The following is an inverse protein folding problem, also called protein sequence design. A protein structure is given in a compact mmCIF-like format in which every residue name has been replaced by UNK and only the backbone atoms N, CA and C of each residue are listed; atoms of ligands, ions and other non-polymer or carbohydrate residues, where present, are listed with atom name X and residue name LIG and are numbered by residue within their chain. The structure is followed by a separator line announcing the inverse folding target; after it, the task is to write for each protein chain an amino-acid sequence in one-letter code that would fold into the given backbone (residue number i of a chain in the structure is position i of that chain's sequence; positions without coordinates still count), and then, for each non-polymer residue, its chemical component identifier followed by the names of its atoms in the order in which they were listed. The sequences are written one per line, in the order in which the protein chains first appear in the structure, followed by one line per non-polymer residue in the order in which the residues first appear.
data_IF_506540511213
#
_entry.id   IF_506540511213
#
_cell.length_a   1.000
_cell.length_b   1.000
_cell.length_c   1.000
_cell.angle_alpha   90.00
_cell.angle_beta   90.00
_cell.angle_gamma   90.00
#
_symmetry.space_group_name_H-M   'P 1'
#
loop_
_entity.id
_entity.type
_entity.pdbx_description
1 polymer ?
#
# COMPACT_ATOMS: atom_id res chain seq x y z
N UNK A 1 7.48 80.27 2.45
CA UNK A 1 9.02 79.82 3.55
C UNK A 1 9.26 78.78 2.99
N UNK A 2 10.77 79.13 2.57
CA UNK A 2 11.51 78.29 2.30
C UNK A 2 11.53 76.32 1.95
N UNK A 3 11.99 75.90 1.17
CA UNK A 3 13.11 75.17 0.68
C UNK A 3 13.64 74.53 1.67
N UNK A 4 14.40 73.52 1.25
CA UNK A 4 15.78 72.51 1.28
C UNK A 4 15.63 71.16 2.00
N UNK A 5 16.15 70.24 1.39
CA UNK A 5 17.05 69.73 0.68
C UNK A 5 18.06 68.68 1.37
N UNK A 6 18.46 67.46 0.97
CA UNK A 6 19.31 66.50 0.94
C UNK A 6 20.00 65.82 2.50
N UNK A 7 20.08 64.54 2.38
CA UNK A 7 21.04 63.70 3.11
C UNK A 7 22.54 63.98 2.90
N UNK A 8 23.48 63.75 3.69
CA UNK A 8 24.22 62.20 4.07
C UNK A 8 24.62 61.54 5.62
N UNK A 9 24.58 60.16 4.79
CA UNK A 9 25.81 59.33 5.42
C UNK A 9 26.64 59.62 6.69
N UNK A 10 26.84 58.89 7.82
CA UNK A 10 28.44 57.95 8.51
C UNK A 10 28.54 57.03 8.71
N UNK A 11 29.26 56.10 8.27
CA UNK A 11 29.73 54.89 8.77
C UNK A 11 30.40 54.73 10.36
N UNK A 12 30.44 53.66 11.02
CA UNK A 12 31.48 53.07 11.81
C UNK A 12 31.36 52.00 12.71
N UNK A 13 32.43 51.03 11.53
CA UNK A 13 32.62 50.06 12.24
C UNK A 13 33.65 50.45 13.76
N UNK A 14 32.88 49.28 14.67
CA UNK A 14 33.89 48.88 16.15
C UNK A 14 33.98 47.00 16.37
N UNK A 15 35.01 47.13 15.67
CA UNK A 15 35.53 45.47 16.17
C UNK A 15 36.30 45.52 17.09
N UNK A 16 35.87 44.35 18.15
CA UNK A 16 36.29 44.32 19.47
C UNK A 16 36.17 43.09 19.57
N UNK A 17 37.46 41.94 19.88
CA UNK A 17 37.38 41.00 20.29
C UNK A 17 37.76 40.83 21.11
N UNK A 18 37.10 39.71 22.09
CA UNK A 18 37.86 38.53 23.38
C UNK A 18 37.32 37.92 23.60
N UNK A 19 38.02 36.41 23.14
CA UNK A 19 38.52 35.28 24.21
C UNK A 19 37.64 34.55 25.00
N UNK A 20 37.07 33.88 24.90
CA UNK A 20 36.62 32.20 25.91
C UNK A 20 36.38 32.37 27.13
N UNK A 21 35.34 31.73 27.12
CA UNK A 21 35.19 31.12 28.64
C UNK A 21 33.83 30.07 28.65
N UNK A 22 34.53 29.19 28.43
CA UNK A 22 33.93 27.69 28.72
C UNK A 22 33.22 27.28 29.76
N UNK A 23 31.67 27.35 29.81
CA UNK A 23 30.94 26.45 30.53
C UNK A 23 30.20 25.47 29.97
N UNK A 24 30.59 23.93 29.70
CA UNK A 24 29.99 22.94 29.55
C UNK A 24 28.61 22.40 30.37
N UNK A 25 27.25 22.95 30.00
CA UNK A 25 26.32 22.44 29.85
C UNK A 25 26.33 20.93 29.81
N UNK A 26 26.66 20.15 30.60
CA UNK A 26 26.10 18.42 29.80
C UNK A 26 24.96 18.62 30.19
N UNK A 27 24.43 18.64 28.82
CA UNK A 27 23.06 17.42 28.54
C UNK A 27 23.41 16.30 28.13
N UNK A 28 23.92 15.51 28.91
CA UNK A 28 23.35 14.11 28.60
C UNK A 28 22.47 13.82 28.06
N UNK A 29 22.35 14.04 26.70
CA UNK A 29 21.37 13.45 26.19
C UNK A 29 22.01 12.01 25.82
N UNK A 30 20.64 11.44 26.89
CA UNK A 30 20.88 9.92 26.59
C UNK A 30 21.46 9.25 25.88
N UNK A 31 21.93 8.31 25.69
CA UNK A 31 22.10 7.57 24.06
C UNK A 31 21.02 6.53 23.99
N UNK A 32 20.30 6.92 22.61
CA UNK A 32 19.73 5.90 22.39
C UNK A 32 20.26 4.37 22.54
N UNK A 33 19.45 3.66 23.10
CA UNK A 33 20.13 2.01 23.51
C UNK A 33 20.59 1.60 22.26
N UNK A 34 21.57 1.23 21.78
CA UNK A 34 21.82 0.37 21.15
C UNK A 34 20.95 -1.17 21.18
N UNK A 35 19.78 -1.33 20.84
CA UNK A 35 18.84 -2.66 21.31
C UNK A 35 19.19 -4.02 20.13
N UNK A 36 20.36 -4.69 20.93
CA UNK A 36 20.82 -5.81 20.35
C UNK A 36 19.54 -6.75 20.47
N UNK A 37 18.91 -7.86 19.59
CA UNK A 37 18.50 -8.87 19.57
C UNK A 37 18.15 -9.50 20.42
N UNK A 38 16.39 -8.61 20.93
CA UNK A 38 15.68 -9.65 21.92
C UNK A 38 14.49 -9.30 22.07
N UNK A 39 13.97 -10.70 21.78
CA UNK A 39 12.78 -11.39 22.32
C UNK A 39 11.62 -10.68 22.12
N UNK A 40 10.41 -10.72 21.71
CA UNK A 40 8.92 -10.08 21.65
C UNK A 40 8.91 -8.70 20.59
N UNK A 41 8.31 -8.82 20.07
CA UNK A 41 7.79 -7.79 18.96
C UNK A 41 7.20 -6.56 18.89
N UNK A 42 7.47 -5.36 19.77
CA UNK A 42 6.86 -4.85 19.91
C UNK A 42 5.91 -3.91 18.58
N UNK A 43 4.49 -3.49 18.13
CA UNK A 43 3.83 -2.96 17.15
C UNK A 43 4.83 -1.68 16.77
N UNK A 44 5.01 -1.70 15.78
CA UNK A 44 4.98 -0.51 14.58
C UNK A 44 4.01 0.14 14.55
N UNK A 45 4.17 1.84 15.43
CA UNK A 45 2.55 2.31 15.05
C UNK A 45 2.79 3.15 13.85
N UNK A 46 1.67 3.61 13.34
CA UNK A 46 1.99 4.95 12.33
C UNK A 46 0.79 5.35 12.15
N UNK A 47 0.62 6.78 12.54
CA UNK A 47 -0.52 7.23 12.69
C UNK A 47 -0.68 8.54 11.65
N UNK A 48 -1.83 9.09 11.08
CA UNK A 48 -2.06 10.13 10.13
C UNK A 48 -3.36 10.88 10.44
N UNK A 49 -3.18 12.13 9.98
CA UNK A 49 -4.59 13.03 10.17
C UNK A 49 -4.89 13.17 9.20
N UNK A 50 -5.55 12.05 9.12
CA UNK A 50 -6.48 11.82 8.11
C UNK A 50 -7.22 10.33 8.52
N UNK A 51 -8.62 9.60 7.97
CA UNK A 51 -9.12 8.74 8.28
C UNK A 51 -9.05 7.78 7.28
N UNK A 52 -7.12 8.12 5.89
CA UNK A 52 -7.86 7.34 5.32
C UNK A 52 -5.82 6.32 4.98
N UNK A 53 -5.23 6.81 5.98
CA UNK A 53 -4.19 6.28 6.33
C UNK A 53 -2.95 6.52 5.01
N UNK A 54 -2.72 7.50 4.44
CA UNK A 54 -2.68 8.21 3.11
C UNK A 54 -1.35 9.57 3.77
N UNK A 55 -0.67 9.81 2.51
CA UNK A 55 0.09 11.02 2.52
C UNK A 55 1.48 10.51 4.13
N UNK A 56 1.82 11.63 4.64
CA UNK A 56 2.94 11.73 5.40
C UNK A 56 2.30 11.28 6.61
N UNK A 57 2.90 10.67 7.29
CA UNK A 57 2.45 10.17 8.45
C UNK A 57 2.69 11.48 9.90
N UNK A 58 1.48 11.89 10.77
CA UNK A 58 1.60 12.75 11.55
C UNK A 58 2.68 12.33 12.74
N UNK A 59 3.06 11.16 13.06
CA UNK A 59 3.47 10.35 14.42
C UNK A 59 3.96 9.20 13.99
N UNK A 60 4.82 8.33 14.40
CA UNK A 60 5.24 7.27 14.76
C UNK A 60 5.96 6.43 16.00
N UNK A 61 5.99 5.32 16.32
CA UNK A 61 6.93 5.26 17.68
C UNK A 61 6.45 3.26 17.34
N UNK A 62 7.56 2.62 18.04
CA UNK A 62 6.94 1.38 18.64
C UNK A 62 6.19 1.49 20.01
N UNK A 63 5.03 0.29 19.97
CA UNK A 63 4.68 0.05 20.89
C UNK A 63 4.46 -1.29 21.60
N UNK A 64 3.97 -1.64 22.94
CA UNK A 64 4.19 -3.10 23.69
C UNK A 64 3.08 -3.68 23.13
N UNK A 65 2.15 -3.23 23.31
CA UNK A 65 0.72 -3.20 23.52
C UNK A 65 0.08 -2.50 22.39
N UNK A 66 -1.27 -3.25 22.01
CA UNK A 66 -2.30 -2.51 20.95
C UNK A 66 -3.53 -2.25 21.83
N UNK A 67 -3.72 -1.67 23.06
CA UNK A 67 -5.12 -1.80 24.05
C UNK A 67 -5.25 0.10 24.76
N UNK A 68 -5.90 0.95 23.48
CA UNK A 68 -5.58 2.00 23.64
C UNK A 68 -7.21 2.40 24.01
N UNK A 69 -7.73 3.34 25.00
CA UNK A 69 -8.79 4.10 24.87
C UNK A 69 -8.75 5.70 25.34
N UNK A 70 -8.30 6.81 24.02
CA UNK A 70 -8.14 8.00 24.44
C UNK A 70 -8.97 9.22 24.59
N UNK A 71 -10.36 8.37 24.60
CA UNK A 71 -11.78 9.40 24.97
C UNK A 71 -11.49 10.33 23.78
N UNK A 72 -12.16 11.49 23.71
CA UNK A 72 -12.12 12.30 23.02
C UNK A 72 -10.48 13.01 22.66
N UNK A 73 -9.44 12.52 22.77
CA UNK A 73 -8.22 12.80 22.89
C UNK A 73 -7.24 12.30 21.66
N UNK A 74 -6.41 12.34 21.37
CA UNK A 74 -5.30 11.74 20.97
C UNK A 74 -4.09 10.88 21.07
N UNK A 75 -3.48 10.17 20.54
CA UNK A 75 -2.44 9.17 20.83
C UNK A 75 -1.08 10.23 21.02
N UNK A 76 -1.10 11.35 20.35
CA UNK A 76 0.09 12.50 20.66
C UNK A 76 -0.36 13.79 20.34
N UNK A 77 0.48 14.77 20.82
CA UNK A 77 -0.38 16.10 20.54
C UNK A 77 0.14 16.35 18.90
N UNK A 78 0.60 15.95 18.33
CA UNK A 78 0.75 15.85 16.72
C UNK A 78 0.04 15.01 15.84
N UNK A 79 -1.47 14.01 16.57
CA UNK A 79 -2.12 13.88 16.01
C UNK A 79 -4.00 15.13 16.14
N UNK A 80 -4.32 14.81 15.24
CA UNK A 80 -5.32 15.15 15.51
C UNK A 80 -6.35 14.69 16.56
N UNK A 81 -7.31 15.28 17.49
CA UNK A 81 -8.35 14.66 18.30
C UNK A 81 -9.63 13.56 17.25
N UNK A 82 -9.89 13.94 16.08
CA UNK A 82 -10.52 13.86 15.45
C UNK A 82 -10.00 13.49 13.86
N UNK A 83 -10.53 12.69 12.73
CA UNK A 83 -10.50 12.40 11.73
C UNK A 83 -8.57 12.03 11.46
N UNK A 84 -7.87 11.48 12.36
CA UNK A 84 -6.99 10.11 12.13
C UNK A 84 -7.12 9.04 11.99
N UNK A 85 -5.89 8.67 11.77
CA UNK A 85 -6.21 7.06 11.42
C UNK A 85 -4.58 6.24 11.44
N UNK A 86 -4.74 5.37 11.68
CA UNK A 86 -3.61 4.14 12.54
C UNK A 86 -3.25 3.14 11.98
N UNK A 87 -2.28 2.63 11.87
CA UNK A 87 -1.55 1.19 11.59
C UNK A 87 -0.49 0.92 12.43
N UNK A 88 -0.71 -0.10 12.55
CA UNK A 88 0.54 -0.74 14.19
C UNK A 88 0.38 -2.49 13.16
N UNK A 89 2.13 -3.05 12.70
CA UNK A 89 2.25 -4.07 12.63
C UNK A 89 3.54 -4.50 12.91
N UNK A 90 3.46 -5.84 13.38
CA UNK A 90 4.67 -6.60 14.10
C UNK A 90 4.38 -8.04 13.45
N UNK A 91 5.71 -8.69 13.57
CA UNK A 91 5.92 -9.97 13.47
C UNK A 91 5.72 -10.77 14.69
N UNK A 92 4.52 -11.71 14.70
CA UNK A 92 4.87 -12.80 16.01
C UNK A 92 4.87 -14.42 15.20
N UNK A 93 5.79 -14.99 16.04
CA UNK A 93 6.38 -16.27 15.76
C UNK A 93 4.95 -17.51 16.58
N UNK A 94 4.38 -18.01 15.43
CA UNK A 94 3.21 -19.21 16.46
C UNK A 94 3.52 -20.51 16.17
N UNK A 95 3.54 -21.38 16.93
CA UNK A 95 3.15 -22.35 16.88
C UNK A 95 2.25 -23.11 16.10
N UNK A 96 2.14 -24.22 15.33
CA UNK A 96 0.76 -23.96 14.59
C UNK A 96 -0.34 -24.89 15.64
N UNK A 97 -1.54 -24.53 15.42
CA UNK A 97 -2.97 -24.66 16.12
C UNK A 97 -3.83 -23.15 15.86
N UNK A 98 -4.65 -23.15 16.36
CA UNK A 98 -5.94 -22.10 16.44
C UNK A 98 -6.07 -21.21 17.49
N UNK A 99 -5.77 -20.07 16.49
CA UNK A 99 -6.01 -18.86 17.40
C UNK A 99 -7.29 -18.11 17.11
N UNK A 100 -7.43 -17.03 18.57
CA UNK A 100 -8.72 -16.18 18.19
C UNK A 100 -7.89 -14.67 18.11
N UNK A 101 -8.77 -13.94 17.25
CA UNK A 101 -7.93 -13.00 16.85
C UNK A 101 -9.09 -12.38 17.21
N UNK A 102 -9.00 -10.85 18.27
CA UNK A 102 -10.03 -9.59 18.23
C UNK A 102 -9.39 -8.50 18.27
N UNK A 103 -10.09 -7.78 17.85
CA UNK A 103 -10.36 -6.42 17.42
C UNK A 103 -11.44 -5.79 18.00
N UNK A 104 -11.33 -4.30 19.10
CA UNK A 104 -12.09 -3.14 19.60
C UNK A 104 -12.10 -2.20 18.35
N UNK A 105 -12.58 -1.39 18.19
CA UNK A 105 -13.02 -0.03 17.39
C UNK A 105 -13.53 0.71 17.64
N UNK A 106 -13.71 2.00 17.99
CA UNK A 106 -14.20 3.20 17.61
C UNK A 106 -13.48 3.95 17.22
N UNK A 107 -13.77 4.88 15.62
CA UNK A 107 -14.14 4.07 15.15
C UNK A 107 -13.88 2.70 14.52
N UNK A 108 -13.65 2.72 13.16
CA UNK A 108 -13.48 1.71 12.08
C UNK A 108 -12.16 1.07 12.40
N UNK A 109 -11.92 -0.35 12.26
CA UNK A 109 -10.76 -1.35 12.24
C UNK A 109 -11.07 -3.10 11.65
N UNK A 110 -9.74 -2.93 11.10
CA UNK A 110 -9.24 -4.07 10.48
C UNK A 110 -8.09 -4.61 11.10
N UNK A 111 -7.71 -5.92 10.87
CA UNK A 111 -6.93 -6.91 11.32
C UNK A 111 -6.68 -7.53 9.92
N UNK A 112 -5.13 -7.69 9.59
CA UNK A 112 -4.44 -8.85 8.90
C UNK A 112 -3.70 -9.69 9.40
N UNK A 113 -3.25 -10.91 8.49
CA UNK A 113 -2.43 -11.89 9.18
C UNK A 113 -1.81 -12.24 7.91
N UNK A 114 -0.22 -12.01 7.44
CA UNK A 114 0.55 -12.21 5.85
C UNK A 114 -0.04 -11.54 4.61
N UNK A 115 -0.82 -9.88 5.28
CA UNK A 115 -1.72 -9.66 3.95
C UNK A 115 -3.07 -10.13 3.71
N UNK A 116 -3.84 -11.28 4.57
CA UNK A 116 -4.94 -11.83 4.65
C UNK A 116 -5.83 -10.93 5.52
N UNK A 117 -6.93 -10.78 5.35
CA UNK A 117 -7.86 -10.06 6.02
C UNK A 117 -8.32 -10.54 6.94
N UNK A 118 -8.28 -10.97 8.41
CA UNK A 118 -9.19 -11.80 9.55
C UNK A 118 -9.90 -10.95 9.56
N UNK A 119 -10.55 -9.47 9.72
CA UNK A 119 -11.15 -8.69 10.69
C UNK A 119 -11.55 -7.23 9.76
N UNK A 120 -13.06 -7.01 9.43
CA UNK A 120 -13.27 -5.88 8.78
C UNK A 120 -14.41 -5.26 9.27
N UNK A 121 -13.66 -4.03 9.92
CA UNK A 121 -15.48 -3.04 10.75
C UNK A 121 -14.52 -1.88 10.33
N UNK A 122 -14.24 -1.37 8.62
CA UNK A 122 -14.07 -0.19 8.12
C UNK A 122 -15.21 0.60 8.07
N UNK A 123 -15.87 0.97 9.07
CA UNK A 123 -17.35 1.90 8.70
C UNK A 123 -16.84 2.51 9.98
N UNK A 124 -17.56 3.45 10.50
CA UNK A 124 -18.13 4.34 11.81
C UNK A 124 -18.95 3.29 12.65
N UNK A 125 -18.78 3.69 13.77
CA UNK A 125 -19.24 2.48 14.92
C UNK A 125 -18.72 3.16 16.46
N UNK A 126 -19.56 3.07 16.91
CA UNK A 126 -19.09 3.18 18.24
C UNK A 126 -18.34 1.64 19.26
N UNK A 127 -17.54 2.22 20.06
CA UNK A 127 -17.16 0.67 20.64
C UNK A 127 -17.62 -0.66 20.44
N UNK A 128 -16.84 -1.19 19.10
CA UNK A 128 -17.59 -2.40 19.42
C UNK A 128 -16.23 -3.58 18.79
N UNK A 129 -16.64 -4.81 19.02
CA UNK A 129 -15.56 -5.99 19.36
C UNK A 129 -15.78 -6.91 18.24
N UNK A 130 -14.82 -7.10 17.11
CA UNK A 130 -14.80 -8.67 16.58
C UNK A 130 -13.71 -9.00 16.35
N UNK A 131 -14.28 -10.47 16.43
CA UNK A 131 -13.69 -11.80 16.85
C UNK A 131 -13.62 -12.38 15.55
N UNK A 132 -12.46 -13.96 15.17
CA UNK A 132 -12.43 -14.73 14.72
C UNK A 132 -11.25 -15.56 14.75
N UNK A 133 -11.63 -17.00 14.89
CA UNK A 133 -10.56 -17.91 14.77
C UNK A 133 -10.29 -18.40 13.38
N UNK A 134 -8.63 -18.43 13.79
CA UNK A 134 -8.09 -19.52 12.07
C UNK A 134 -7.19 -20.49 12.86
N UNK A 135 -6.65 -21.41 11.63
CA UNK A 135 -5.68 -22.33 12.28
C UNK A 135 -4.64 -21.55 11.52
N UNK A 136 -3.56 -21.09 12.35
CA UNK A 136 -1.76 -20.67 11.65
C UNK A 136 -0.76 -21.62 11.54
N UNK A 137 -0.07 -21.86 10.45
CA UNK A 137 0.71 -22.81 10.49
C UNK A 137 1.89 -22.47 11.39
N UNK A 138 2.87 -23.37 11.82
CA UNK A 138 3.90 -22.84 12.61
C UNK A 138 4.62 -21.75 12.07
N UNK A 139 5.78 -20.84 12.71
CA UNK A 139 6.43 -19.83 11.80
C UNK A 139 6.23 -18.20 11.84
N UNK A 140 7.10 -17.67 11.35
CA UNK A 140 6.59 -16.03 11.66
C UNK A 140 5.54 -15.40 10.46
N UNK A 141 4.57 -15.04 11.33
CA UNK A 141 2.91 -14.15 11.13
C UNK A 141 3.42 -12.43 11.22
N UNK A 142 3.14 -12.10 10.41
CA UNK A 142 2.96 -10.45 10.25
C UNK A 142 1.64 -10.32 10.84
N UNK A 143 1.22 -9.70 11.87
CA UNK A 143 0.00 -8.85 12.06
C UNK A 143 0.24 -7.28 11.90
N UNK A 144 -1.14 -6.83 11.11
CA UNK A 144 -1.38 -6.15 10.89
C UNK A 144 -2.53 -5.29 10.95
N UNK A 145 -2.75 -4.31 12.35
CA UNK A 145 -4.06 -3.84 13.08
C UNK A 145 -4.28 -2.28 11.92
N UNK A 146 -5.23 -1.88 11.60
CA UNK A 146 -5.73 -0.33 10.96
C UNK A 146 -7.17 -0.09 11.71
N UNK A 147 -6.45 1.19 12.16
CA UNK A 147 -7.73 1.82 12.74
C UNK A 147 -7.95 3.03 12.31
N UNK A 148 -9.15 3.83 12.32
CA UNK A 148 -9.36 4.89 11.88
C UNK A 148 -10.35 6.00 12.77
N UNK A 149 -10.10 6.87 13.40
CA UNK A 149 -11.22 7.91 13.94
C UNK A 149 -11.65 8.95 12.96
N UNK A 150 -12.84 9.05 12.72
CA UNK A 150 -13.57 10.04 12.49
C UNK A 150 -13.98 10.97 13.13
N UNK A 151 -14.87 11.17 14.66
CA UNK A 151 -14.69 11.98 15.88
C UNK A 151 -15.69 11.00 16.97
N UNK A 152 -15.50 11.89 18.10
CA UNK A 152 -15.89 11.18 19.36
C UNK A 152 -15.25 10.39 20.46
N UNK A 153 -15.50 9.32 20.92
CA UNK A 153 -14.26 8.67 21.66
C UNK A 153 -13.45 7.98 20.64
N UNK A 154 -12.03 7.53 20.89
CA UNK A 154 -11.06 7.08 20.36
C UNK A 154 -10.75 5.32 20.86
N UNK A 155 -11.42 4.28 20.36
CA UNK A 155 -10.75 3.31 21.09
C UNK A 155 -10.21 2.09 20.12
N UNK A 156 -8.93 1.61 20.57
CA UNK A 156 -8.72 0.50 19.35
C UNK A 156 -8.14 -0.25 20.66
N UNK A 157 -8.37 -1.68 20.44
CA UNK A 157 -7.68 -2.89 21.57
C UNK A 157 -7.38 -4.14 20.38
N UNK A 158 -6.79 -4.69 20.50
CA UNK A 158 -5.95 -6.05 19.74
C UNK A 158 -5.88 -6.93 21.25
N UNK A 159 -6.00 -7.99 20.46
CA UNK A 159 -6.37 -9.61 21.52
C UNK A 159 -5.67 -10.29 20.41
N UNK A 160 -4.74 -11.46 20.82
CA UNK A 160 -4.42 -12.77 20.12
C UNK A 160 -4.32 -13.48 20.91
N UNK A 161 -5.02 -14.76 20.81
CA UNK A 161 -5.23 -15.71 21.88
C UNK A 161 -5.61 -17.22 21.45
N UNK A 162 -4.41 -17.84 22.06
CA UNK A 162 -4.07 -19.31 21.58
C UNK A 162 -5.19 -20.30 22.43
N UNK A 163 -5.90 -20.86 21.06
CA UNK A 163 -7.04 -21.88 21.37
C UNK A 163 -6.24 -23.35 21.47
N UNK A 164 -5.62 -23.47 20.68
CA UNK A 164 -4.84 -25.03 20.85
C UNK A 164 -3.71 -25.04 19.64
N UNK A 165 -2.26 -25.42 20.37
CA UNK A 165 -1.37 -25.89 19.53
C UNK A 165 -1.52 -27.15 19.38
N UNK A 166 -1.12 -27.42 18.10
CA UNK A 166 -0.19 -28.60 17.73
C UNK A 166 1.11 -28.66 18.01
N UNK A 167 1.54 -29.76 19.29
CA UNK A 167 2.92 -29.89 19.35
C UNK A 167 3.83 -30.44 18.21
N UNK A 168 4.97 -29.73 18.31
CA UNK A 168 6.04 -30.16 17.54
C UNK A 168 6.94 -31.57 17.88
N UNK A 169 5.99 -32.81 16.90
CA UNK A 169 6.19 -34.11 16.64
C UNK A 169 5.03 -34.88 17.07
N UNK A 170 4.67 -35.41 16.66
CA UNK A 170 4.10 -36.89 16.13
C UNK A 170 4.61 -37.64 14.62
N UNK A 171 5.13 -38.14 14.61
CA UNK A 171 5.13 -38.75 13.10
C UNK A 171 3.90 -39.89 13.16
N UNK A 172 2.84 -39.99 12.50
CA UNK A 172 1.86 -41.16 11.96
C UNK A 172 2.12 -41.57 10.23
N UNK A 173 2.47 -42.82 10.30
CA UNK A 173 1.71 -43.56 9.25
C UNK A 173 1.99 -42.65 7.65
N UNK A 174 3.61 -43.43 7.15
CA UNK A 174 3.84 -43.62 5.53
C UNK A 174 2.57 -44.62 5.04
N UNK A 175 1.92 -44.09 3.93
CA UNK A 175 1.47 -45.26 3.07
C UNK A 175 2.27 -45.86 2.18
N UNK A 176 2.16 -47.05 2.78
CA UNK A 176 3.01 -48.48 1.43
C UNK A 176 2.87 -47.59 0.18
N UNK A 177 4.16 -47.89 -0.58
CA UNK A 177 4.45 -47.93 -1.85
C UNK A 177 3.77 -48.96 -2.90
N UNK A 178 2.98 -48.42 -3.77
CA UNK A 178 1.92 -48.90 -4.56
C UNK A 178 2.86 -48.21 -5.93
N UNK A 179 2.96 -49.38 -6.63
CA UNK A 179 3.77 -48.79 -7.82
C UNK A 179 3.25 -47.65 -9.11
N UNK A 180 3.78 -46.75 -9.59
CA UNK A 180 4.13 -46.02 -10.79
C UNK A 180 3.28 -46.59 -12.00
N UNK A 181 2.49 -45.73 -12.24
CA UNK A 181 3.23 -45.07 -14.10
C UNK A 181 2.81 -43.59 -14.54
N UNK A 182 3.75 -42.67 -14.66
CA UNK A 182 3.56 -41.80 -15.57
C UNK A 182 3.08 -40.43 -15.55
N UNK A 183 3.42 -38.99 -16.13
CA UNK A 183 3.04 -38.14 -15.79
C UNK A 183 2.11 -37.25 -15.87
N UNK A 184 1.14 -37.22 -15.16
CA UNK A 184 0.10 -35.99 -15.68
C UNK A 184 -0.99 -35.91 -15.01
N UNK A 185 -1.10 -34.78 -14.05
CA UNK A 185 -1.89 -34.08 -13.38
C UNK A 185 -1.57 -33.46 -12.12
N UNK A 186 -1.02 -31.93 -12.28
CA UNK A 186 -1.04 -31.00 -11.15
C UNK A 186 -2.44 -31.16 -10.33
N UNK A 187 -2.09 -31.46 -8.83
CA UNK A 187 -3.43 -31.42 -8.46
C UNK A 187 -3.92 -29.90 -8.06
N UNK A 188 -4.86 -29.57 -8.10
CA UNK A 188 -5.75 -28.62 -8.46
C UNK A 188 -5.34 -27.99 -7.13
N UNK A 189 -4.30 -26.91 -6.80
CA UNK A 189 -4.72 -26.02 -5.87
C UNK A 189 -5.95 -25.46 -5.59
N UNK A 190 -6.75 -26.26 -4.84
CA UNK A 190 -8.48 -25.43 -4.30
C UNK A 190 -8.28 -23.76 -4.81
N UNK A 191 -8.96 -23.40 -5.44
CA UNK A 191 -9.18 -22.01 -5.76
C UNK A 191 -9.42 -21.32 -4.44
N UNK A 192 -9.03 -20.54 -4.07
CA UNK A 192 -9.29 -19.39 -2.72
C UNK A 192 -10.77 -19.09 -3.32
N UNK A 193 -11.89 -19.09 -2.61
CA UNK A 193 -13.30 -18.86 -2.82
C UNK A 193 -13.31 -17.59 -3.30
N UNK A 194 -13.23 -16.91 -4.57
CA UNK A 194 -13.47 -15.97 -4.79
C UNK A 194 -14.00 -14.73 -3.88
N UNK A 195 -13.40 -13.70 -3.62
CA UNK A 195 -13.18 -12.59 -2.55
C UNK A 195 -14.51 -11.83 -2.90
N UNK A 196 -15.68 -11.32 -2.63
CA UNK A 196 -16.42 -11.10 -3.16
C UNK A 196 -16.53 -9.42 -3.21
N UNK A 197 -16.67 -8.19 -3.68
CA UNK A 197 -16.39 -6.92 -3.58
C UNK A 197 -17.59 -6.77 -2.75
N UNK A 198 -17.45 -5.81 -1.91
CA UNK A 198 -18.24 -5.11 -0.96
C UNK A 198 -18.85 -4.07 -1.78
N UNK A 199 -19.79 -3.83 -2.47
CA UNK A 199 -20.76 -2.86 -2.72
C UNK A 199 -21.37 -2.31 -2.04
N UNK A 200 -20.73 -0.99 -1.69
CA UNK A 200 -22.07 0.30 -0.86
C UNK A 200 -22.80 0.65 -2.23
N UNK A 201 -24.54 0.86 -2.15
CA UNK A 201 -25.38 1.21 -2.91
C UNK A 201 -25.84 2.80 -1.71
N UNK A 202 -25.80 3.96 -2.82
CA UNK A 202 -26.37 4.97 -2.23
C UNK A 202 -27.93 5.48 -2.83
N UNK A 203 -28.56 6.15 -2.85
CA UNK A 203 -29.80 6.84 -3.40
C UNK A 203 -29.87 8.14 -3.67
N UNK A 204 -28.32 8.52 -4.05
CA UNK A 204 -27.85 9.42 -4.73
C UNK A 204 -26.61 9.77 -5.73
N UNK A 205 -26.50 10.48 -6.80
CA UNK A 205 -25.35 10.36 -7.84
C UNK A 205 -24.02 10.73 -7.28
N UNK A 206 -23.91 11.15 -6.22
CA UNK A 206 -23.02 11.47 -5.13
C UNK A 206 -22.00 11.01 -4.32
N UNK A 207 -22.46 9.40 -4.23
CA UNK A 207 -21.87 8.55 -2.58
C UNK A 207 -21.93 9.39 -1.56
N UNK A 208 -22.81 10.27 -1.03
CA UNK A 208 -22.77 10.98 -0.47
C UNK A 208 -24.14 10.56 1.06
N UNK A 209 -23.45 10.96 2.20
CA UNK A 209 -24.29 10.21 3.15
C UNK A 209 -23.70 8.66 3.21
N UNK A 210 -24.76 8.16 4.39
CA UNK A 210 -24.97 6.35 4.50
C UNK A 210 -25.69 5.71 3.16
N UNK A 211 -24.78 4.96 2.81
CA UNK A 211 -25.34 3.36 1.88
C UNK A 211 -26.18 3.09 2.56
N UNK A 212 -27.55 3.42 1.45
CA UNK A 212 -29.10 2.52 1.87
C UNK A 212 -28.70 0.95 2.21
N UNK A 213 -27.93 0.78 1.35
CA UNK A 213 -27.53 -1.05 1.64
C UNK A 213 -26.01 -1.32 1.39
N UNK A 214 -25.84 -2.47 2.27
CA UNK A 214 -24.30 -2.91 1.35
C UNK A 214 -24.24 -4.26 1.15
N UNK A 215 -23.88 -4.68 0.22
CA UNK A 215 -23.93 -6.18 -0.63
C UNK A 215 -22.61 -6.62 -0.60
N UNK A 216 -22.42 -7.80 -0.55
CA UNK A 216 -21.84 -8.66 -1.32
C UNK A 216 -21.81 -8.98 -2.62
N UNK A 217 -20.95 -8.52 -3.89
CA UNK A 217 -20.97 -8.79 -5.07
C UNK A 217 -19.89 -9.33 -5.38
N UNK A 218 -20.15 -10.98 -5.96
CA UNK A 218 -19.07 -11.48 -6.30
C UNK A 218 -18.38 -11.08 -7.90
N UNK A 219 -18.86 -10.40 -8.81
CA UNK A 219 -18.17 -9.96 -9.89
C UNK A 219 -18.89 -8.60 -10.09
N UNK A 220 -18.58 -7.77 -10.51
CA UNK A 220 -18.85 -6.16 -11.48
C UNK A 220 -19.57 -6.32 -12.50
N UNK A 221 -20.48 -6.95 -12.52
CA UNK A 221 -21.31 -7.13 -14.46
C UNK A 221 -22.73 -7.50 -14.05
N UNK A 222 -23.37 -6.07 -13.77
CA UNK A 222 -24.76 -5.79 -13.42
C UNK A 222 -25.06 -5.28 -14.68
N UNK A 223 -26.32 -5.35 -15.62
CA UNK A 223 -27.28 -4.94 -16.25
C UNK A 223 -28.39 -4.84 -15.95
N UNK A 224 -28.99 -3.40 -15.26
CA UNK A 224 -30.61 -3.49 -13.97
C UNK A 224 -31.10 -2.78 -15.57
N UNK A 225 -30.97 -2.45 -16.44
CA UNK A 225 -31.69 -1.69 -17.64
C UNK A 225 -32.63 -0.91 -17.42
N UNK A 226 -33.59 -0.49 -17.63
CA UNK A 226 -34.37 0.58 -16.68
C UNK A 226 -34.60 0.29 -15.03
N UNK A 227 -34.00 -0.59 -14.43
CA UNK A 227 -34.89 -1.36 -13.47
C UNK A 227 -33.65 -0.61 -12.14
N UNK A 228 -34.12 -1.27 -10.81
CA UNK A 228 -33.33 -0.90 -9.58
C UNK A 228 -32.29 -2.22 -9.44
N UNK A 229 -30.82 -1.53 -9.26
CA UNK A 229 -30.75 -2.76 -8.23
C UNK A 229 -30.49 -3.78 -6.81
N UNK A 230 -31.70 -2.81 -6.34
CA UNK A 230 -32.42 -3.57 -4.93
C UNK A 230 -33.88 -2.57 -5.19
N UNK A 231 -35.04 -2.99 -6.05
CA UNK A 231 -36.20 -2.47 -5.80
C UNK A 231 -36.57 -2.21 -4.53
N UNK A 232 -37.31 -0.79 -4.14
CA UNK A 232 -37.51 -0.72 -2.82
C UNK A 232 -36.65 0.01 -1.90
N UNK A 233 -35.38 -0.40 -2.32
CA UNK A 233 -33.99 0.32 -1.24
C UNK A 233 -33.24 1.40 -2.24
N UNK A 234 -33.13 0.69 -3.29
CA UNK A 234 -32.65 1.32 -4.64
C UNK A 234 -33.41 2.47 -5.65
N UNK A 235 -33.22 3.40 -5.88
CA UNK A 235 -34.12 4.28 -6.84
C UNK A 235 -33.39 3.68 -8.14
N UNK A 236 -34.73 3.70 -8.88
CA UNK A 236 -34.51 3.06 -10.59
C UNK A 236 -33.36 4.01 -11.24
N UNK A 237 -33.36 5.41 -10.94
CA UNK A 237 -32.59 6.22 -11.34
C UNK A 237 -31.94 7.01 -10.14
N UNK A 238 -30.93 7.90 -10.47
CA UNK A 238 -30.01 8.87 -9.81
C UNK A 238 -29.23 7.94 -8.43
N UNK A 239 -28.89 6.98 -8.50
CA UNK A 239 -28.54 6.26 -7.52
C UNK A 239 -26.74 6.01 -8.17
N UNK A 240 -25.66 5.33 -6.97
CA UNK A 240 -24.63 5.62 -6.81
C UNK A 240 -23.82 4.12 -6.42
N UNK A 241 -23.10 3.54 -6.78
CA UNK A 241 -22.63 2.53 -5.77
C UNK A 241 -20.86 2.93 -6.01
N UNK A 242 -20.38 2.05 -4.97
CA UNK A 242 -19.39 2.42 -4.79
C UNK A 242 -18.92 0.60 -4.30
N UNK A 243 -17.78 -0.21 -5.20
CA UNK A 243 -17.65 -1.64 -5.18
C UNK A 243 -15.46 -1.30 -4.65
N UNK A 244 -15.90 -1.97 -3.59
CA UNK A 244 -14.30 -2.12 -2.98
C UNK A 244 -13.61 -3.42 -2.80
N UNK A 245 -12.91 -4.13 -3.55
CA UNK A 245 -12.00 -5.20 -3.43
C UNK A 245 -10.18 -5.15 -2.99
N UNK A 246 -9.96 -5.66 -2.25
CA UNK A 246 -8.25 -6.10 -2.14
C UNK A 246 -8.37 -7.35 -2.89
N UNK A 247 -6.93 -7.34 -4.13
CA UNK A 247 -7.53 -8.27 -4.81
C UNK A 247 -5.84 -8.80 -5.11
N UNK A 248 -5.36 -9.98 -5.07
CA UNK A 248 -4.11 -10.65 -5.42
C UNK A 248 -3.49 -10.58 -6.69
N UNK A 249 -2.65 -10.09 -7.27
CA UNK A 249 -1.93 -9.74 -8.83
C UNK A 249 -0.61 -10.15 -8.51
N UNK A 250 -0.23 -11.14 -9.40
CA UNK A 250 1.22 -11.29 -9.85
C UNK A 250 1.77 -9.91 -10.78
N UNK A 251 2.82 -10.04 -10.34
CA UNK A 251 4.10 -8.57 -10.98
C UNK A 251 3.58 -8.81 -12.11
N UNK A 252 3.62 -7.42 -12.50
CA UNK A 252 3.50 -7.28 -14.29
C UNK A 252 2.37 -6.35 -14.77
N UNK A 253 1.88 -6.34 -15.89
CA UNK A 253 1.19 -5.10 -16.47
C UNK A 253 -0.88 -6.05 -16.62
N UNK A 254 -1.27 -5.32 -16.08
CA UNK A 254 -2.78 -5.38 -15.80
C UNK A 254 -3.69 -4.26 -16.91
N UNK A 255 -4.75 -4.74 -17.09
CA UNK A 255 -5.63 -3.57 -17.95
C UNK A 255 -6.76 -4.24 -16.98
N UNK A 256 -7.35 -2.84 -16.74
CA UNK A 256 -8.38 -2.53 -16.09
C UNK A 256 -9.65 -1.94 -17.52
N UNK A 257 -10.62 -2.68 -17.50
CA UNK A 257 -11.79 -2.13 -18.37
C UNK A 257 -13.03 -2.01 -18.00
N UNK A 258 -13.62 -0.75 -17.84
CA UNK A 258 -15.06 -0.49 -17.85
C UNK A 258 -15.84 -0.41 -18.65
N UNK A 259 -17.09 -0.62 -18.30
CA UNK A 259 -18.56 -0.11 -19.28
C UNK A 259 -19.36 -0.28 -18.65
N UNK A 260 -19.69 1.22 -18.78
CA UNK A 260 -20.84 1.99 -17.88
C UNK A 260 -21.00 3.04 -18.38
N UNK A 261 -22.65 2.67 -18.34
CA UNK A 261 -24.21 3.65 -18.25
C UNK A 261 -24.66 4.12 -16.85
N UNK A 262 -24.33 5.18 -16.16
CA UNK A 262 -23.41 6.34 -16.42
C UNK A 262 -22.19 6.17 -16.37
N UNK A 263 -21.45 7.29 -15.27
CA UNK A 263 -20.39 7.27 -14.98
C UNK A 263 -19.73 6.68 -14.08
N UNK A 264 -18.32 6.53 -14.53
CA UNK A 264 -17.38 5.71 -13.48
C UNK A 264 -15.89 6.09 -13.34
N UNK A 265 -15.60 6.19 -12.12
CA UNK A 265 -13.95 6.37 -11.40
C UNK A 265 -13.54 5.00 -11.05
N UNK A 266 -12.40 4.72 -11.35
CA UNK A 266 -11.36 3.55 -10.89
C UNK A 266 -9.98 4.11 -10.29
N UNK A 267 -10.09 3.17 -8.94
CA UNK A 267 -8.50 3.36 -8.39
C UNK A 267 -7.89 1.86 -8.26
N UNK A 268 -6.65 1.98 -8.28
CA UNK A 268 -5.58 1.34 -7.95
C UNK A 268 -4.23 1.96 -7.14
N UNK A 269 -4.57 0.90 -5.38
CA UNK A 269 -3.90 1.66 -4.66
C UNK A 269 -4.14 3.33 -4.19
N UNK A 270 -5.30 3.54 -4.71
CA UNK A 270 -5.60 4.82 -4.37
C UNK A 270 -5.24 5.88 -5.81
N UNK A 271 -4.32 5.02 -6.61
CA UNK A 271 -4.20 6.18 -7.73
C UNK A 271 -5.43 5.88 -8.36
N UNK A 272 -5.99 7.41 -8.95
CA UNK A 272 -7.18 7.09 -9.80
C UNK A 272 -6.57 7.01 -11.53
N UNK A 273 -6.90 5.56 -11.94
CA UNK A 273 -6.77 5.35 -13.57
C UNK A 273 -7.68 5.82 -14.43
N UNK A 274 -9.00 5.72 -14.08
CA UNK A 274 -10.03 6.07 -14.91
C UNK A 274 -10.96 7.15 -14.39
N UNK A 275 -11.07 7.95 -14.70
CA UNK A 275 -11.87 9.21 -14.34
C UNK A 275 -12.68 9.66 -15.11
N UNK A 276 -13.94 9.39 -14.90
CA UNK A 276 -15.07 9.74 -16.56
C UNK A 276 -16.49 9.65 -15.91
N UNK A 277 -16.54 10.79 -14.44
CA UNK A 277 -17.47 11.03 -13.43
C UNK A 277 -18.45 12.05 -14.39
N UNK A 278 -19.53 11.59 -15.25
CA UNK A 278 -20.57 12.60 -16.25
C UNK A 278 -20.70 11.44 -16.75
N UNK A 279 -22.88 11.91 -17.08
CA UNK A 279 -23.14 11.21 -18.03
C UNK A 279 -22.82 10.64 -19.03
N UNK A 280 -23.38 9.44 -19.93
CA UNK A 280 -22.72 8.53 -20.46
C UNK A 280 -23.68 7.74 -21.19
N UNK A 281 -23.85 7.20 -22.28
CA UNK A 281 -24.44 6.50 -23.00
C UNK A 281 -23.95 4.85 -23.50
N UNK A 282 -23.57 4.69 -22.24
CA UNK A 282 -22.62 2.87 -22.36
C UNK A 282 -21.56 2.50 -23.34
N UNK A 283 -20.55 3.80 -22.69
CA UNK A 283 -19.27 3.93 -22.72
C UNK A 283 -18.62 2.86 -22.34
N UNK A 284 -17.16 2.86 -22.76
CA UNK A 284 -16.08 2.06 -22.25
C UNK A 284 -14.47 2.66 -22.27
N UNK A 285 -14.00 2.74 -20.87
CA UNK A 285 -12.53 2.84 -20.82
C UNK A 285 -11.75 1.82 -20.39
N UNK A 286 -10.54 1.94 -20.33
CA UNK A 286 -9.34 1.23 -20.23
C UNK A 286 -8.12 1.69 -19.64
N UNK A 287 -7.51 1.60 -18.73
CA UNK A 287 -5.84 1.78 -18.14
C UNK A 287 -5.10 0.72 -17.83
N UNK A 288 -3.87 0.67 -18.57
CA UNK A 288 -2.95 -0.46 -18.02
C UNK A 288 -2.15 0.23 -17.18
N UNK A 289 -1.98 -0.85 -15.65
CA UNK A 289 -1.45 -0.59 -14.72
C UNK A 289 -0.23 -1.22 -14.80
N UNK A 290 1.16 -1.22 -14.14
CA UNK A 290 2.21 -2.28 -13.96
C UNK A 290 1.84 -2.34 -12.21
N UNK A 291 1.35 -3.62 -11.43
CA UNK A 291 1.40 -4.21 -10.65
C UNK A 291 2.55 -4.74 -10.00
N UNK A 292 3.11 -4.52 -8.67
CA UNK A 292 4.12 -5.36 -8.05
C UNK A 292 3.38 -6.63 -7.78
N UNK A 293 3.97 -7.38 -7.41
CA UNK A 293 2.90 -9.15 -6.84
C UNK A 293 3.02 -8.92 -5.70
N UNK A 294 1.86 -8.82 -5.09
CA UNK A 294 0.79 -8.85 -4.22
C UNK A 294 -0.35 -8.25 -3.80
N UNK A 295 -1.23 -8.06 -2.83
CA UNK A 295 -2.75 -7.84 -2.61
C UNK A 295 -2.39 -5.74 -3.12
N UNK A 296 -3.34 -5.95 -4.01
CA UNK A 296 -3.82 -4.76 -4.52
C UNK A 296 -5.14 -3.58 -4.22
N UNK A 297 -5.11 -2.26 -3.78
CA UNK A 297 -6.73 -2.00 -3.58
C UNK A 297 -7.53 -1.51 -4.53
N UNK A 298 -8.74 -2.07 -5.47
CA UNK A 298 -9.34 -1.83 -6.11
C UNK A 298 -10.36 -0.90 -5.20
N UNK A 299 -10.87 -0.14 -5.80
CA UNK A 299 -11.97 0.68 -5.75
C UNK A 299 -12.49 1.17 -7.58
N UNK A 300 -14.27 0.57 -7.16
CA UNK A 300 -14.80 1.07 -8.51
C UNK A 300 -15.77 2.24 -8.14
N UNK A 301 -16.38 3.12 -8.52
CA UNK A 301 -17.33 4.11 -8.38
C UNK A 301 -18.02 4.55 -9.41
N UNK A 302 -19.27 4.14 -9.25
CA UNK A 302 -20.37 4.74 -10.72
C UNK A 302 -21.36 5.10 -10.38
N UNK A 303 -22.11 5.66 -10.75
CA UNK A 303 -23.59 6.48 -11.34
C UNK A 303 -24.41 6.09 -11.95
N UNK A 304 -25.58 6.42 -11.74
CA UNK A 304 -26.34 6.21 -12.42
C UNK A 304 -27.22 7.77 -12.58
N UNK A 305 -27.55 8.42 -13.32
CA UNK A 305 -28.25 9.39 -13.46
C UNK A 305 -29.99 9.40 -14.32
N UNK A 306 -29.99 8.57 -15.37
CA UNK A 306 -31.26 8.63 -15.83
C UNK A 306 -31.08 7.13 -17.28
N UNK A 307 -31.98 6.32 -17.35
CA UNK A 307 -32.25 5.63 -18.11
C UNK A 307 -31.76 3.88 -17.92
N UNK A 308 -30.77 3.55 -18.66
CA UNK A 308 -30.04 2.55 -18.93
C UNK A 308 -29.02 2.77 -17.63
N UNK A 309 -29.21 1.49 -16.86
CA UNK A 309 -27.77 1.42 -15.74
C UNK A 309 -27.93 0.07 -16.00
N UNK A 310 -26.05 0.20 -16.09
CA UNK A 310 -25.19 -0.81 -16.51
C UNK A 310 -24.00 -0.59 -15.46
N UNK A 311 -22.90 -1.32 -14.76
CA UNK A 311 -21.62 -1.44 -14.68
C UNK A 311 -20.99 -2.74 -14.90
N UNK A 312 -19.78 -2.81 -15.65
CA UNK A 312 -19.15 -3.58 -15.81
C UNK A 312 -17.90 -3.21 -15.94
N UNK A 313 -16.83 -4.26 -14.93
CA UNK A 313 -15.17 -4.33 -14.64
C UNK A 313 -14.83 -5.68 -15.19
N UNK A 314 -13.95 -5.53 -16.11
CA UNK A 314 -12.65 -6.83 -16.92
C UNK A 314 -11.27 -6.46 -16.30
N UNK A 315 -10.76 -7.20 -15.52
CA UNK A 315 -9.41 -7.52 -15.21
C UNK A 315 -8.59 -8.02 -15.56
N UNK A 316 -7.46 -7.91 -16.82
CA UNK A 316 -7.26 -8.86 -17.31
C UNK A 316 -5.17 -8.68 -17.47
N UNK A 317 -4.63 -10.04 -17.25
CA UNK A 317 -3.47 -9.53 -17.65
C UNK A 317 -2.95 -9.06 -19.08
N UNK A 318 -2.37 -7.69 -19.25
CA UNK A 318 -2.11 -7.18 -20.51
C UNK A 318 -1.01 -8.30 -21.39
N UNK A 319 -1.69 -9.32 -22.25
CA UNK A 319 -0.48 -10.47 -23.18
C UNK A 319 0.20 -11.20 -21.98
N UNK A 320 0.90 -12.54 -22.86
CA UNK A 320 1.33 -13.35 -21.98
C UNK A 320 2.93 -12.88 -20.65
N UNK A 321 2.50 -13.35 -19.05
CA UNK A 321 3.32 -12.79 -18.38
C UNK A 321 4.72 -13.11 -19.03
N UNK A 322 5.65 -11.72 -19.56
CA UNK A 322 6.96 -12.15 -19.60
C UNK A 322 7.54 -12.49 -18.37
N UNK A 323 8.77 -12.74 -18.54
CA UNK A 323 9.31 -13.38 -17.32
C UNK A 323 9.50 -11.52 -16.48
N UNK A 324 9.02 -11.55 -14.93
CA UNK A 324 9.66 -10.28 -15.02
C UNK A 324 10.71 -10.60 -13.84
N UNK A 325 11.17 -9.79 -13.52
CA UNK A 325 12.46 -8.95 -12.97
C UNK A 325 12.45 -8.37 -11.45
N UNK A 326 13.14 -8.34 -10.82
CA UNK A 326 12.86 -6.95 -9.17
C UNK A 326 14.36 -6.24 -9.75
N UNK A 327 13.56 -5.40 -8.69
CA UNK A 327 15.09 -4.14 -8.94
C UNK A 327 15.37 -4.11 -7.39
N UNK A 328 16.58 -4.43 -6.70
CA UNK A 328 17.01 -4.54 -5.52
C UNK A 328 17.92 -3.13 -5.70
N UNK A 329 17.95 -2.01 -4.72
CA UNK A 329 18.48 -0.80 -4.64
C UNK A 329 17.90 -0.35 -3.25
N UNK A 330 19.30 0.82 -2.80
CA UNK A 330 19.60 1.27 -2.12
C UNK A 330 19.44 3.11 -2.23
N UNK A 331 18.51 3.91 -1.67
CA UNK A 331 18.25 5.20 -1.62
C UNK A 331 18.19 5.85 -0.24
N UNK A 332 19.27 6.60 0.05
CA UNK A 332 19.21 6.91 1.23
C UNK A 332 18.01 7.82 1.83
N UNK A 333 18.26 7.20 3.50
CA UNK A 333 16.63 7.97 4.16
C UNK A 333 17.51 9.40 4.29
N UNK A 334 16.50 10.17 4.84
CA UNK A 334 16.70 11.31 5.41
C UNK A 334 18.10 12.47 4.62
N UNK A 335 17.86 12.65 3.07
CA UNK A 335 18.81 13.43 2.85
C UNK A 335 18.43 15.01 3.07
N UNK A 336 19.27 15.53 2.80
CA UNK A 336 18.25 16.74 3.35
C UNK A 336 18.05 17.73 1.90
N UNK A 337 17.54 16.97 0.85
CA UNK A 337 16.34 16.52 0.09
C UNK A 337 16.26 15.80 -0.38
N UNK A 338 14.52 15.26 -0.72
CA UNK A 338 14.06 14.02 -1.42
C UNK A 338 14.81 13.41 -2.24
N UNK A 339 15.38 12.12 -1.90
CA UNK A 339 15.92 10.91 -2.85
C UNK A 339 15.21 10.07 -3.44
N UNK A 340 15.43 9.64 -4.63
CA UNK A 340 15.00 8.76 -5.04
C UNK A 340 15.14 8.08 -6.60
N UNK A 341 14.79 6.98 -6.71
CA UNK A 341 15.23 6.40 -8.40
C UNK A 341 14.32 6.49 -9.85
N UNK A 342 15.13 6.81 -10.47
CA UNK A 342 14.62 6.81 -11.96
C UNK A 342 15.18 5.42 -12.64
N UNK A 343 14.36 5.01 -13.24
CA UNK A 343 14.39 3.57 -14.04
C UNK A 343 13.74 3.85 -15.39
N UNK A 344 14.98 3.37 -16.28
CA UNK A 344 15.09 3.02 -17.72
C UNK A 344 15.09 2.08 -18.24
N UNK A 345 14.44 1.65 -19.49
CA UNK A 345 14.52 0.54 -20.38
C UNK A 345 14.68 1.34 -21.68
N UNK A 346 15.18 0.41 -22.54
CA UNK A 346 15.45 0.47 -24.33
C UNK A 346 13.95 0.15 -24.66
N UNK A 347 13.52 0.93 -25.76
CA UNK A 347 12.65 0.02 -26.60
C UNK A 347 13.02 -0.40 -27.86
N UNK A 348 11.96 -0.85 -28.75
CA UNK A 348 12.44 -1.89 -30.08
C UNK A 348 13.86 -1.05 -30.73
N UNK A 349 13.53 0.24 -30.91
CA UNK A 349 14.56 0.65 -31.66
C UNK A 349 15.78 1.19 -30.66
N UNK A 350 15.91 -0.02 -29.63
CA UNK A 350 17.10 1.06 -28.76
C UNK A 350 17.37 1.65 -27.99
N UNK A 351 16.28 2.70 -28.08
CA UNK A 351 16.69 3.97 -27.28
C UNK A 351 15.62 4.29 -25.91
N UNK A 352 16.51 4.56 -25.16
CA UNK A 352 16.11 4.72 -23.15
C UNK A 352 14.66 5.57 -23.56
N UNK A 353 13.43 5.23 -22.70
CA UNK A 353 12.30 5.15 -21.91
C UNK A 353 12.37 5.32 -20.79
N UNK A 354 11.63 5.82 -20.03
CA UNK A 354 11.65 5.89 -18.47
C UNK A 354 10.44 4.73 -18.15
N UNK A 355 11.15 3.57 -17.64
CA UNK A 355 9.71 2.14 -17.41
C UNK A 355 8.80 2.96 -16.13
N UNK A 356 9.21 3.80 -15.49
CA UNK A 356 8.63 3.64 -14.53
C UNK A 356 8.77 5.57 -14.78
N UNK A 357 7.37 5.96 -15.38
CA UNK A 357 7.25 7.36 -14.88
C UNK A 357 7.70 8.58 -14.24
N UNK A 358 7.20 8.03 -12.97
CA UNK A 358 7.70 8.84 -11.52
C UNK A 358 8.81 8.32 -10.85
N UNK A 359 9.51 9.65 -10.39
CA UNK A 359 10.52 8.70 -9.82
C UNK A 359 10.08 7.89 -8.22
N UNK A 360 11.28 6.58 -7.81
CA UNK A 360 10.68 6.38 -6.96
C UNK A 360 11.60 6.12 -5.85
N UNK A 361 11.04 6.79 -4.38
CA UNK A 361 12.11 6.77 -2.93
C UNK A 361 11.58 5.94 -2.48
N UNK A 362 12.95 5.63 -1.15
CA UNK A 362 13.37 4.61 -0.18
C UNK A 362 11.65 4.53 0.37
N UNK A 363 10.98 2.77 0.53
CA UNK A 363 10.23 2.27 1.04
C UNK A 363 10.18 2.09 2.66
N UNK A 364 11.91 2.24 3.49
CA UNK A 364 12.49 1.82 4.42
C UNK A 364 13.46 2.56 5.02
N UNK A 365 13.22 2.86 6.29
CA UNK A 365 13.98 3.56 7.02
C UNK A 365 15.75 3.47 6.85
N UNK A 366 15.91 2.09 6.47
CA UNK A 366 17.34 2.00 6.13
C UNK A 366 17.89 2.53 4.62
N UNK A 367 16.82 2.73 4.06
CA UNK A 367 17.28 3.01 2.53
C UNK A 367 16.66 2.15 1.76
N UNK A 368 16.36 1.06 1.93
CA UNK A 368 16.21 -0.08 1.23
C UNK A 368 14.89 0.26 0.47
N UNK A 369 14.95 -0.40 -0.71
CA UNK A 369 13.88 0.01 -1.70
C UNK A 369 14.17 -1.78 -2.71
N UNK A 370 13.15 -2.09 -2.82
CA UNK A 370 12.71 -3.05 -3.52
C UNK A 370 11.81 -2.89 -4.73
N UNK A 371 11.53 -2.99 -6.14
CA UNK A 371 10.62 -2.84 -7.12
C UNK A 371 10.41 -4.23 -7.79
N UNK A 372 9.43 -5.03 -7.58
CA UNK A 372 8.98 -6.33 -8.24
C UNK A 372 8.54 -5.90 -9.80
N UNK A 373 8.53 -7.10 -10.64
CA UNK A 373 7.56 -7.10 -11.71
C UNK A 373 8.12 -6.34 -13.03
N UNK A 374 9.36 -5.63 -12.69
CA UNK A 374 9.93 -5.14 -14.01
C UNK A 374 10.03 -6.50 -15.50
N UNK A 375 9.56 -6.32 -16.26
CA UNK A 375 9.26 -6.33 -17.47
C UNK A 375 10.42 -7.04 -17.99
N UNK A 376 11.12 -7.85 -18.23
CA UNK A 376 12.24 -8.93 -18.92
C UNK A 376 11.70 -9.64 -20.79
N UNK A 377 11.93 -9.13 -21.38
CA UNK A 377 11.78 -9.62 -22.97
C UNK A 377 12.70 -10.84 -22.90
N UNK A 378 12.42 -11.86 -22.33
CA UNK A 378 13.21 -12.75 -22.37
C UNK A 378 13.23 -13.66 -24.21
N UNK A 379 12.46 -13.11 -24.57
CA UNK A 379 12.75 -13.49 -26.32
C UNK A 379 13.81 -12.76 -26.63
N UNK A 380 14.32 -11.84 -26.86
CA UNK A 380 14.63 -10.71 -27.05
C UNK A 380 16.55 -10.94 -26.30
N UNK A 381 16.43 -11.44 -24.93
CA UNK A 381 17.71 -11.37 -24.25
C UNK A 381 17.92 -12.52 -23.58
N UNK A 382 17.16 -13.61 -23.41
CA UNK A 382 16.71 -14.76 -22.90
C UNK A 382 17.48 -14.78 -21.58
N UNK A 383 17.56 -15.71 -21.20
CA UNK A 383 18.13 -15.58 -19.38
C UNK A 383 18.93 -14.63 -19.30
N UNK A 384 19.92 -14.51 -19.44
CA UNK A 384 20.57 -13.45 -19.09
C UNK A 384 20.37 -11.89 -18.91
N UNK A 385 18.67 -11.52 -18.28
CA UNK A 385 18.03 -10.43 -18.75
C UNK A 385 18.21 -9.50 -19.75
N UNK A 386 17.48 -8.40 -19.13
CA UNK A 386 17.21 -7.21 -20.03
C UNK A 386 17.91 -6.01 -20.00
N UNK A 387 18.91 -5.26 -20.68
CA UNK A 387 19.31 -3.98 -19.85
C UNK A 387 18.65 -2.74 -19.63
N UNK A 388 18.76 -2.59 -18.11
CA UNK A 388 18.20 -1.64 -17.49
C UNK A 388 18.80 -0.37 -17.17
N UNK A 389 18.37 0.87 -17.11
CA UNK A 389 19.57 2.23 -16.69
C UNK A 389 19.11 2.55 -15.17
N UNK A 390 19.73 2.84 -14.13
CA UNK A 390 18.90 3.06 -13.16
C UNK A 390 19.97 4.76 -12.63
N UNK A 391 19.25 5.06 -12.10
CA UNK A 391 19.31 7.09 -11.53
C UNK A 391 19.12 6.38 -10.34
N UNK A 392 19.79 7.09 -9.63
CA UNK A 392 19.68 7.85 -7.72
C UNK A 392 19.89 9.22 -7.64
N UNK A 393 19.16 9.72 -7.61
CA UNK A 393 18.76 10.99 -7.23
C UNK A 393 18.60 11.49 -6.02
N UNK A 394 19.62 12.47 -5.53
CA UNK A 394 19.52 13.22 -4.38
C UNK A 394 19.73 14.43 -4.66
N UNK A 395 19.05 15.37 -4.06
CA UNK A 395 18.90 16.69 -4.41
C UNK A 395 18.99 17.37 -5.39
N UNK A 396 17.99 16.75 -6.57
CA UNK A 396 17.92 17.48 -7.77
C UNK A 396 18.47 16.90 -8.78
N UNK A 397 19.94 16.39 -8.29
CA UNK A 397 20.83 15.79 -9.24
C UNK A 397 21.36 14.09 -9.20
N UNK A 398 21.68 13.74 -10.20
CA UNK A 398 22.15 12.77 -10.22
C UNK A 398 23.33 12.04 -9.43
N UNK A 399 23.58 11.04 -8.58
CA UNK A 399 24.32 10.75 -7.62
C UNK A 399 25.17 9.52 -7.73
N UNK A 400 24.72 8.48 -8.54
CA UNK A 400 24.51 7.44 -8.93
C UNK A 400 23.70 7.02 -9.97
N UNK A 401 24.87 6.00 -11.16
CA UNK A 401 24.07 5.27 -12.39
C UNK A 401 24.53 4.18 -12.73
N UNK A 402 23.91 3.16 -13.05
CA UNK A 402 24.77 2.04 -13.64
C UNK A 402 23.34 1.54 -15.06
N UNK A 403 23.85 1.07 -15.88
CA UNK A 403 23.32 0.56 -17.12
C UNK A 403 23.17 1.33 -18.23
N UNK A 404 23.36 2.65 -18.05
CA UNK A 404 23.55 3.82 -19.44
C UNK A 404 24.74 3.18 -20.04
N UNK A 405 24.85 2.38 -21.11
CA UNK A 405 26.06 1.63 -22.19
C UNK A 405 26.61 2.88 -22.85
N UNK A 406 25.35 4.05 -22.98
CA UNK A 406 25.39 4.93 -24.12
C UNK A 406 26.34 6.04 -23.46
N UNK A 407 26.50 6.37 -22.09
CA UNK A 407 27.00 7.18 -21.41
C UNK A 407 28.51 6.53 -21.02
N UNK A 408 28.31 5.09 -21.06
CA UNK A 408 29.36 4.45 -20.71
C UNK A 408 29.89 3.83 -19.36
N UNK A 409 28.24 3.98 -18.84
CA UNK A 409 27.98 3.27 -17.54
C UNK A 409 28.37 1.30 -17.69
N UNK A 410 28.50 0.79 -16.55
CA UNK A 410 28.86 -0.88 -16.59
C UNK A 410 27.04 -1.13 -17.03
N UNK A 411 27.16 -1.92 -17.64
CA UNK A 411 25.57 -2.89 -18.41
C UNK A 411 24.72 -3.23 -17.28
N UNK A 412 23.83 -3.18 -16.52
CA UNK A 412 22.88 -3.48 -15.52
C UNK A 412 21.77 -4.55 -16.26
N UNK A 413 21.34 -5.75 -16.11
CA UNK A 413 20.24 -6.51 -16.54
C UNK A 413 19.66 -6.94 -15.22
N UNK A 414 18.23 -6.95 -15.74
CA UNK A 414 17.11 -7.02 -14.87
C UNK A 414 16.73 -9.01 -15.04
N UNK A 415 17.15 -9.93 -14.74
CA UNK A 415 16.62 -11.08 -14.81
C UNK A 415 15.80 -11.65 -14.71
N UNK A 416 14.77 -12.50 -15.26
CA UNK A 416 13.59 -13.16 -14.77
C UNK A 416 13.69 -13.63 -13.60
N UNK A 417 12.79 -13.20 -12.37
CA UNK A 417 12.66 -14.39 -11.87
C UNK A 417 13.70 -14.61 -10.41
N UNK A 418 14.46 -13.23 -10.56
CA UNK A 418 15.67 -13.47 -9.83
C UNK A 418 16.00 -11.48 -9.01
N UNK A 419 16.80 -11.84 -8.10
CA UNK A 419 16.49 -10.76 -7.36
C UNK A 419 18.01 -9.89 -8.11
N UNK A 420 17.96 -8.80 -8.48
CA UNK A 420 18.71 -8.04 -9.27
C UNK A 420 19.14 -6.59 -8.58
N UNK A 421 20.26 -6.63 -7.84
CA UNK A 421 20.62 -5.28 -7.05
C UNK A 421 21.63 -4.66 -8.14
N UNK A 422 21.83 -3.70 -7.49
CA UNK A 422 22.50 -2.74 -7.65
C UNK A 422 23.73 -2.28 -7.56
N UNK A 423 24.62 -2.29 -8.14
CA UNK A 423 26.21 -2.04 -7.68
C UNK A 423 26.45 -1.54 -6.08
N UNK A 424 25.61 -0.50 -5.77
CA UNK A 424 25.33 0.22 -4.38
C UNK A 424 24.33 -0.25 -3.77
N UNK A 425 25.32 -0.90 -2.06
CA UNK A 425 24.77 -1.01 -1.12
C UNK A 425 23.99 0.07 -0.20
N UNK A 426 23.04 -0.44 0.79
CA UNK A 426 22.98 0.92 1.93
C UNK A 426 24.13 1.09 2.84
N UNK A 427 24.34 2.79 2.78
CA UNK A 427 25.04 2.95 3.72
C UNK A 427 24.97 2.19 5.20
N UNK A 428 25.43 1.94 5.71
CA UNK A 428 25.58 1.27 7.21
C UNK A 428 25.00 2.04 8.29
#
# INVERSE_FOLDING_TARGET
MKIKKNLPILWSICLLLLVGMTLFSSHAQAGTPVYGAATEPAWRAVYWNNTTLSGQPAFFRDETTLDYDWGNGSPDASVNANDFSARWTRIVDLPAGRYRFSVTGDDGVRVYVNDELFLNGWWDHGVRTFTTERDMPAGQHEVRVEFYERGGAAVVKFALDTISTTPPGSPTATPTPTTLPAPGGKPPIAAPEESAWTGEYFNNERLEGTPATVRSDAVIDFDWGNGSPIPGVIGENRFSVRWSRNMRFAGGQWRFKTSTDDGVRLWVDGELVIDQWRAMQGETHEATVLLQEGVHALKMEYFEQEGVARAKLIVESAEPPRPVGNLITCVPPNPPNYAWIRVYRKDGDGKWYRAIPKGIGSIHASGYLKIDGLPVDTARFGGAGEPYWIEQWIDGKVVRSVGNTDQGDTEFRIRPFADNHTPWGCAK
#
